data_IF_875370678805
#
_entry.id   IF_875370678805
#
_cell.length_a   1.000
_cell.length_b   1.000
_cell.length_c   1.000
_cell.angle_alpha   90.00
_cell.angle_beta   90.00
_cell.angle_gamma   90.00
#
_symmetry.space_group_name_H-M   'P 1'
#
loop_
_entity.id
_entity.type
_entity.pdbx_description
1 polymer ?
#
# COMPACT_ATOMS: atom_id res chain seq x y z
N UNK A 1 26.69 -27.88 29.26
CA UNK A 1 25.62 -27.47 30.07
C UNK A 1 24.86 -27.41 28.99
N UNK A 2 23.48 -26.97 29.27
CA UNK A 2 22.77 -26.46 27.96
C UNK A 2 22.42 -25.21 28.73
N UNK A 3 22.98 -23.78 28.17
CA UNK A 3 22.42 -22.48 28.32
C UNK A 3 21.03 -22.45 28.70
N UNK A 4 20.74 -22.00 30.08
CA UNK A 4 19.21 -21.71 30.30
C UNK A 4 18.65 -20.17 30.31
N UNK A 5 19.46 -19.53 29.30
CA UNK A 5 18.95 -18.27 28.97
C UNK A 5 18.97 -18.71 27.40
N UNK A 6 18.87 -19.93 26.79
CA UNK A 6 19.24 -19.88 25.37
C UNK A 6 17.93 -19.64 24.71
N UNK A 7 17.03 -19.69 25.47
CA UNK A 7 15.68 -19.71 24.69
C UNK A 7 14.90 -18.03 25.28
N UNK A 8 15.65 -17.31 25.51
CA UNK A 8 14.99 -15.68 26.05
C UNK A 8 14.88 -15.06 25.04
N UNK A 9 13.52 -14.46 25.04
CA UNK A 9 13.33 -13.15 23.62
C UNK A 9 15.11 -12.21 23.98
N UNK A 10 15.79 -12.31 22.55
CA UNK A 10 16.87 -11.80 22.58
C UNK A 10 16.28 -10.18 22.38
N UNK A 11 15.25 -10.01 21.75
CA UNK A 11 14.84 -8.65 21.59
C UNK A 11 13.76 -8.13 22.36
N UNK A 12 13.77 -7.03 22.83
CA UNK A 12 12.77 -6.78 23.89
C UNK A 12 11.94 -5.55 23.57
N UNK A 13 12.52 -5.00 22.51
CA UNK A 13 11.64 -3.88 21.77
C UNK A 13 11.17 -4.17 20.80
N UNK A 14 9.76 -3.72 21.13
CA UNK A 14 8.21 -3.92 20.42
C UNK A 14 7.99 -2.61 19.05
N UNK A 15 7.74 -3.11 17.80
CA UNK A 15 7.61 -2.45 16.66
C UNK A 15 6.33 -1.07 17.24
N UNK A 16 6.59 0.23 17.02
CA UNK A 16 5.81 1.17 17.23
C UNK A 16 4.86 1.48 15.76
N UNK A 17 3.86 1.43 16.01
CA UNK A 17 2.99 1.88 14.80
C UNK A 17 3.19 2.99 14.02
N UNK A 18 3.77 4.45 14.62
CA UNK A 18 3.93 5.57 14.41
C UNK A 18 5.13 5.84 13.76
N UNK A 19 5.79 4.57 13.54
CA UNK A 19 7.34 4.74 12.28
C UNK A 19 6.96 4.20 11.34
N UNK A 20 6.35 4.72 10.17
CA UNK A 20 6.61 4.55 8.75
C UNK A 20 6.55 5.73 7.92
N UNK A 21 7.06 5.30 6.74
CA UNK A 21 6.87 6.32 5.58
C UNK A 21 6.84 5.43 4.01
N UNK A 22 5.74 5.88 3.46
CA UNK A 22 5.06 5.38 1.93
C UNK A 22 5.94 6.30 1.12
N UNK A 23 6.01 5.68 0.00
CA UNK A 23 7.00 5.95 -1.08
C UNK A 23 6.06 5.36 -1.98
N UNK A 24 5.60 6.29 -3.28
CA UNK A 24 5.10 6.29 -4.51
C UNK A 24 5.74 6.47 -5.56
N UNK A 25 6.36 5.72 -6.69
CA UNK A 25 7.34 5.87 -7.76
C UNK A 25 6.62 6.98 -9.02
N UNK A 26 4.78 7.05 -9.35
CA UNK A 26 4.76 7.77 -9.85
C UNK A 26 4.11 9.14 -9.20
N UNK A 27 3.87 9.16 -8.34
CA UNK A 27 3.06 10.45 -7.61
C UNK A 27 4.10 10.75 -5.68
N UNK A 28 5.31 10.90 -6.32
CA UNK A 28 6.07 11.43 -5.05
C UNK A 28 5.27 11.98 -3.70
N UNK A 29 4.40 13.41 -3.96
CA UNK A 29 3.85 14.23 -3.47
C UNK A 29 2.75 13.38 -2.46
N UNK A 30 2.32 12.40 -3.21
CA UNK A 30 1.22 11.47 -2.15
C UNK A 30 1.87 10.31 -1.03
N UNK A 31 2.59 10.24 -1.25
CA UNK A 31 3.18 9.58 -0.65
C UNK A 31 4.19 10.29 0.97
N UNK A 32 4.57 11.53 0.62
CA UNK A 32 4.63 12.38 1.19
C UNK A 32 3.64 12.52 2.57
N UNK A 33 2.71 13.15 2.55
CA UNK A 33 1.66 13.39 3.23
C UNK A 33 0.83 12.17 3.97
N UNK A 34 1.39 10.71 3.49
CA UNK A 34 0.95 9.54 4.19
C UNK A 34 0.74 9.72 5.87
N UNK A 35 -0.59 9.91 6.58
CA UNK A 35 -0.44 9.46 7.89
C UNK A 35 -0.80 8.66 8.55
N UNK A 36 -1.54 7.32 7.62
CA UNK A 36 -1.57 6.24 7.95
C UNK A 36 -1.70 5.03 6.77
N UNK A 37 -0.93 4.12 6.83
CA UNK A 37 -0.60 2.34 5.63
C UNK A 37 -1.16 1.32 6.61
N UNK A 38 -1.75 0.78 5.92
CA UNK A 38 -2.35 -0.94 6.23
C UNK A 38 -1.49 -1.63 5.44
N UNK A 39 -0.64 -2.93 6.07
CA UNK A 39 -0.16 -3.91 5.47
C UNK A 39 -1.14 -4.57 5.41
N UNK A 40 -1.75 -4.91 3.60
CA UNK A 40 -2.50 -5.68 3.78
C UNK A 40 -2.58 -7.01 4.30
N UNK A 41 -3.56 -7.67 4.38
CA UNK A 41 -3.93 -9.10 4.93
C UNK A 41 -3.56 -10.22 3.46
N UNK A 42 -3.13 -10.96 3.95
CA UNK A 42 -2.64 -12.19 3.48
C UNK A 42 -3.57 -13.76 3.94
N UNK A 43 -4.33 -14.19 2.99
CA UNK A 43 -4.98 -15.48 3.32
C UNK A 43 -4.78 -16.70 2.00
N UNK A 44 -4.85 -17.69 2.96
CA UNK A 44 -4.53 -19.27 1.95
C UNK A 44 -5.83 -19.55 1.98
N UNK A 45 -6.44 -20.13 1.25
CA UNK A 45 -7.65 -20.86 0.74
C UNK A 45 -7.19 -22.47 1.39
N UNK A 46 -8.29 -22.93 1.74
CA UNK A 46 -8.06 -24.24 2.90
C UNK A 46 -8.96 -24.89 2.22
N UNK A 47 -8.60 -26.79 1.56
CA UNK A 47 -9.73 -27.37 0.73
C UNK A 47 -9.84 -29.05 1.74
N UNK A 48 -11.16 -29.21 2.05
CA UNK A 48 -11.83 -30.11 3.00
C UNK A 48 -11.82 -31.50 2.63
N UNK A 49 -11.00 -32.15 2.73
CA UNK A 49 -10.63 -33.47 2.46
C UNK A 49 -12.08 -34.57 3.60
N UNK A 50 -13.38 -34.70 2.80
CA UNK A 50 -14.28 -35.40 3.77
C UNK A 50 -13.73 -36.48 4.69
N UNK A 51 -14.10 -37.02 5.66
CA UNK A 51 -13.50 -38.69 6.43
C UNK A 51 -15.02 -39.19 7.17
N UNK A 52 -14.61 -39.82 7.50
CA UNK A 52 -15.89 -40.46 8.51
C UNK A 52 -16.75 -40.21 9.68
N UNK A 53 -15.22 -39.04 10.57
CA UNK A 53 -15.26 -39.17 11.77
C UNK A 53 -15.27 -37.38 11.53
N UNK A 54 -14.69 -36.84 11.14
CA UNK A 54 -14.49 -35.74 10.94
C UNK A 54 -13.65 -34.94 9.31
N UNK A 55 -14.44 -34.15 9.50
CA UNK A 55 -13.57 -33.28 7.61
C UNK A 55 -12.20 -32.90 8.11
N UNK A 56 -11.23 -32.90 7.19
CA UNK A 56 -9.87 -32.83 7.28
C UNK A 56 -9.15 -31.41 6.51
N UNK A 57 -9.57 -30.39 7.23
CA UNK A 57 -9.01 -29.46 6.58
C UNK A 57 -7.52 -29.40 6.12
N UNK A 58 -6.99 -29.17 4.37
CA UNK A 58 -5.99 -29.23 4.17
C UNK A 58 -5.71 -27.61 3.65
N UNK A 59 -4.06 -27.33 3.53
CA UNK A 59 -3.82 -26.15 2.97
C UNK A 59 -4.03 -26.26 1.66
N UNK A 60 -5.10 -25.39 0.92
CA UNK A 60 -5.03 -24.64 -0.25
C UNK A 60 -3.84 -24.60 -1.31
N UNK A 61 -3.51 -24.21 -2.28
CA UNK A 61 -2.44 -23.77 -2.82
C UNK A 61 -2.55 -22.38 -3.73
N UNK A 62 -3.84 -21.55 -3.40
CA UNK A 62 -4.59 -20.38 -3.66
C UNK A 62 -3.98 -19.19 -2.24
N UNK A 63 -3.23 -18.31 -2.57
CA UNK A 63 -3.44 -17.02 -2.10
C UNK A 63 -3.92 -15.60 -2.81
N UNK A 64 -4.86 -14.57 -1.60
CA UNK A 64 -5.23 -14.25 -1.67
C UNK A 64 -4.57 -12.81 -1.06
N UNK A 65 -4.56 -11.80 -1.88
CA UNK A 65 -4.21 -10.50 -1.27
C UNK A 65 -5.20 -9.45 -1.13
N UNK A 66 -4.97 -8.93 0.34
CA UNK A 66 -6.03 -7.65 0.32
C UNK A 66 -5.66 -6.28 -0.04
N UNK A 67 -6.63 -4.92 -0.31
CA UNK A 67 -6.52 -3.88 -0.94
C UNK A 67 -5.44 -3.28 0.12
N UNK A 68 -4.63 -2.51 -0.21
CA UNK A 68 -3.47 -1.99 0.02
C UNK A 68 -3.83 -0.38 0.37
N UNK A 69 -4.58 0.07 1.68
CA UNK A 69 -5.33 1.55 2.06
C UNK A 69 -4.36 2.10 2.55
N UNK A 70 -4.19 3.68 1.82
CA UNK A 70 -3.20 4.97 2.21
C UNK A 70 -4.20 5.82 2.57
N UNK A 71 -3.89 6.96 4.21
CA UNK A 71 -4.83 7.87 4.33
C UNK A 71 -3.65 8.58 4.19
N UNK A 72 -3.98 9.90 3.38
CA UNK A 72 -2.74 11.00 3.15
C UNK A 72 -3.43 12.82 3.95
N UNK A 73 -2.61 13.87 4.24
CA UNK A 73 -3.62 14.45 4.14
C UNK A 73 -3.70 15.48 2.86
N UNK A 74 -4.32 16.01 2.67
CA UNK A 74 -4.81 16.96 1.47
C UNK A 74 -3.74 18.64 1.45
N UNK A 75 -3.56 18.45 0.78
CA UNK A 75 -2.25 19.61 -0.26
C UNK A 75 -3.61 20.94 0.60
N UNK A 76 -2.94 22.29 0.25
CA UNK A 76 -3.84 23.10 0.27
C UNK A 76 -4.40 23.81 -0.85
N UNK A 77 -3.61 23.04 -1.91
CA UNK A 77 -3.60 23.46 -3.61
C UNK A 77 -4.27 22.63 -4.16
N UNK A 78 -4.93 20.99 -2.97
CA UNK A 78 -5.49 19.66 -3.45
C UNK A 78 -4.29 19.04 -4.70
N UNK A 79 -3.30 19.21 -4.93
CA UNK A 79 -2.69 18.65 -5.77
C UNK A 79 -2.37 17.25 -5.55
N UNK A 80 -2.06 16.69 -4.78
CA UNK A 80 -2.43 15.51 -4.58
C UNK A 80 -3.36 14.73 -4.53
N UNK A 81 -4.07 15.30 -4.15
CA UNK A 81 -6.04 14.79 -4.42
C UNK A 81 -6.21 14.51 -5.83
N UNK A 82 -5.72 15.46 -6.83
CA UNK A 82 -5.70 16.03 -7.84
C UNK A 82 -5.21 14.41 -8.75
N UNK A 83 -3.60 14.56 -8.26
CA UNK A 83 -3.09 13.50 -9.09
C UNK A 83 -3.62 12.16 -8.63
N UNK A 84 -4.24 11.56 -7.65
CA UNK A 84 -4.85 10.56 -7.46
C UNK A 84 -6.34 10.54 -8.39
N UNK A 85 -6.61 11.20 -8.19
CA UNK A 85 -8.27 11.34 -9.00
C UNK A 85 -8.12 11.67 -10.69
N UNK A 86 -6.78 11.81 -10.86
CA UNK A 86 -6.41 11.90 -12.43
C UNK A 86 -5.35 10.78 -13.20
N UNK A 87 -5.22 10.28 -12.25
CA UNK A 87 -4.56 8.60 -12.31
C UNK A 87 -6.10 7.54 -12.55
N UNK A 88 -7.12 7.95 -11.39
CA UNK A 88 -8.59 7.09 -11.71
C UNK A 88 -8.90 7.09 -12.71
N UNK A 89 -8.78 8.60 -13.02
CA UNK A 89 -9.79 9.07 -14.43
C UNK A 89 -9.37 8.75 -15.39
N UNK A 90 -7.82 8.99 -15.68
CA UNK A 90 -6.73 7.81 -17.01
C UNK A 90 -7.00 6.66 -17.22
N UNK A 91 -6.95 5.61 -15.97
CA UNK A 91 -7.28 4.22 -15.89
C UNK A 91 -8.75 4.34 -16.77
N UNK A 92 -9.94 4.33 -16.37
CA UNK A 92 -11.12 4.76 -16.54
C UNK A 92 -11.90 5.45 -17.83
N UNK A 93 -10.85 6.62 -18.28
CA UNK A 93 -11.51 7.36 -19.11
C UNK A 93 -12.50 7.82 -19.62
N UNK A 94 -13.36 8.19 -18.66
CA UNK A 94 -14.70 8.36 -18.83
C UNK A 94 -15.35 9.38 -19.90
N UNK A 95 -14.46 10.52 -20.58
CA UNK A 95 -14.82 10.99 -21.11
C UNK A 95 -14.35 10.73 -22.57
N UNK A 96 -12.66 10.68 -22.45
CA UNK A 96 -12.36 10.21 -23.94
C UNK A 96 -11.03 9.50 -23.77
N UNK A 97 -10.90 8.41 -25.07
CA UNK A 97 -9.63 7.31 -25.08
C UNK A 97 -8.57 8.36 -25.05
N UNK A 98 -8.31 9.76 -25.00
CA UNK A 98 -7.12 10.48 -25.42
C UNK A 98 -6.51 10.50 -23.90
N UNK A 99 -7.47 10.06 -22.30
CA UNK A 99 -6.90 10.54 -21.20
C UNK A 99 -6.46 8.89 -21.13
N UNK A 100 -6.72 7.89 -21.68
CA UNK A 100 -5.93 6.50 -21.19
C UNK A 100 -4.67 6.96 -22.00
N UNK A 101 -4.45 7.22 -23.50
CA UNK A 101 -3.35 7.72 -24.25
C UNK A 101 -2.58 8.74 -22.99
N UNK A 102 -2.90 9.65 -22.68
CA UNK A 102 -1.93 10.56 -22.18
C UNK A 102 -0.83 9.99 -20.59
N UNK A 103 -2.25 8.85 -19.96
CA UNK A 103 -1.72 8.36 -18.90
C UNK A 103 -0.88 7.18 -19.27
N UNK A 104 -0.64 6.19 -20.48
CA UNK A 104 0.63 5.34 -21.06
C UNK A 104 1.78 5.99 -21.57
N UNK A 105 1.36 7.36 -22.01
CA UNK A 105 2.66 8.06 -22.66
C UNK A 105 3.71 8.46 -22.13
N UNK A 106 4.62 7.89 -21.98
CA UNK A 106 6.18 8.04 -21.19
C UNK A 106 6.93 9.66 -21.65
N UNK A 107 7.79 9.85 -21.23
CA UNK A 107 8.03 11.39 -21.38
C UNK A 107 8.77 11.51 -22.78
N UNK A 108 9.35 9.90 -23.66
CA UNK A 108 9.87 9.71 -24.90
C UNK A 108 8.87 10.04 -25.91
N UNK A 109 7.47 9.97 -25.41
CA UNK A 109 6.30 10.27 -26.52
C UNK A 109 6.10 8.43 -27.11
N UNK A 110 6.53 7.72 -26.19
CA UNK A 110 6.20 6.40 -26.41
C UNK A 110 4.96 5.61 -25.56
N UNK A 111 4.32 4.78 -26.31
CA UNK A 111 3.33 4.03 -25.60
C UNK A 111 3.57 3.12 -24.75
N UNK A 112 3.74 3.20 -23.31
CA UNK A 112 3.78 1.88 -22.59
C UNK A 112 2.56 1.38 -22.03
N UNK A 113 1.93 0.46 -22.26
CA UNK A 113 0.42 0.47 -21.32
C UNK A 113 0.62 -0.07 -20.19
N UNK A 114 2.12 -0.48 -19.56
CA UNK A 114 2.49 -0.99 -17.80
C UNK A 114 2.56 0.34 -17.50
N UNK A 115 3.14 1.67 -18.32
CA UNK A 115 2.96 3.14 -17.04
C UNK A 115 1.65 3.12 -16.65
N UNK A 116 0.26 2.62 -16.89
CA UNK A 116 -1.16 2.80 -15.79
C UNK A 116 -0.22 2.34 -14.26
N UNK A 117 0.47 1.39 -14.15
CA UNK A 117 0.99 0.93 -13.04
C UNK A 117 1.79 1.50 -12.31
N UNK A 118 2.12 1.40 -11.03
CA UNK A 118 3.47 2.06 -10.45
C UNK A 118 3.83 1.26 -9.24
N UNK A 119 5.08 1.25 -8.79
CA UNK A 119 5.68 0.10 -7.85
C UNK A 119 5.84 1.57 -6.98
N UNK A 120 5.46 0.66 -5.52
CA UNK A 120 5.41 1.40 -3.78
C UNK A 120 6.31 0.81 -3.13
N UNK A 121 6.60 1.67 -2.13
CA UNK A 121 7.28 1.01 -1.12
C UNK A 121 6.71 1.98 0.34
N UNK A 122 6.29 0.76 1.29
CA UNK A 122 6.35 0.78 2.89
C UNK A 122 7.56 0.70 3.80
N UNK A 123 7.77 1.36 4.07
CA UNK A 123 9.04 1.75 4.94
C UNK A 123 8.45 1.62 6.16
N UNK A 124 9.20 0.58 7.14
CA UNK A 124 8.75 0.74 8.62
C UNK A 124 9.51 0.97 8.92
N UNK A 125 10.03 1.76 10.06
CA UNK A 125 10.64 2.35 11.16
C UNK A 125 10.78 2.16 12.48
N UNK A 126 12.08 2.02 13.04
CA UNK A 126 12.02 1.76 14.52
C UNK A 126 12.53 3.16 15.36
N UNK A 127 11.90 3.38 16.58
CA UNK A 127 11.59 4.22 17.58
C UNK A 127 13.03 5.18 17.65
N UNK A 128 14.21 4.75 16.58
CA UNK A 128 15.11 5.59 16.26
C UNK A 128 14.78 6.45 14.84
N UNK A 129 13.89 5.69 14.22
CA UNK A 129 13.30 6.27 12.70
C UNK A 129 14.34 5.91 11.34
N UNK A 130 15.21 5.13 11.56
CA UNK A 130 15.42 3.85 11.23
C UNK A 130 15.09 2.96 10.62
N UNK A 131 15.07 2.91 8.77
CA UNK A 131 14.37 1.49 8.22
C UNK A 131 15.06 -0.22 8.72
N UNK A 132 13.98 -0.56 9.49
CA UNK A 132 13.74 -1.91 9.84
C UNK A 132 13.43 -2.57 8.73
N UNK A 133 12.19 -2.64 8.24
CA UNK A 133 11.76 -3.56 7.33
C UNK A 133 11.17 -2.59 5.77
N UNK A 134 11.22 -3.22 4.53
CA UNK A 134 10.74 -2.44 3.23
C UNK A 134 9.57 -3.48 2.61
N UNK A 135 8.47 -2.92 2.98
CA UNK A 135 7.75 -4.11 1.85
C UNK A 135 7.79 -3.38 0.72
N UNK A 136 7.43 -4.08 -0.49
CA UNK A 136 7.61 -3.73 -2.01
C UNK A 136 6.33 -4.03 -2.34
N UNK A 137 5.46 -2.76 -3.04
CA UNK A 137 4.42 -3.47 -3.88
C UNK A 137 4.55 -3.34 -5.23
N UNK A 138 4.12 -4.30 -6.36
CA UNK A 138 4.68 -4.22 -7.75
C UNK A 138 3.24 -3.85 -8.19
N UNK A 139 3.08 -3.12 -9.38
CA UNK A 139 1.97 -2.95 -10.58
C UNK A 139 0.76 -2.59 -9.41
N UNK A 140 1.42 -1.63 -8.45
CA UNK A 140 -0.39 -0.30 -7.55
C UNK A 140 -0.31 -0.13 -8.58
N UNK A 141 -1.80 0.27 -8.65
CA UNK A 141 -3.18 0.90 -9.23
C UNK A 141 -4.49 1.41 -8.32
N UNK A 142 -4.68 2.86 -8.14
CA UNK A 142 -5.84 2.74 -7.66
C UNK A 142 -7.17 2.01 -8.33
N UNK A 143 -7.89 2.36 -6.88
CA UNK A 143 -9.42 1.30 -7.04
C UNK A 143 -10.77 2.31 -6.81
N UNK A 144 -9.93 3.17 -6.08
CA UNK A 144 -10.61 3.72 -4.77
C UNK A 144 -10.47 5.16 -4.26
N UNK A 145 -11.16 6.17 -4.21
CA UNK A 145 -10.67 7.98 -3.57
C UNK A 145 -12.00 7.78 -2.72
N UNK A 146 -11.62 8.63 -1.47
CA UNK A 146 -12.55 8.93 -0.47
C UNK A 146 -12.90 10.32 -1.25
N UNK A 147 -14.84 10.70 -1.00
CA UNK A 147 -14.89 11.89 -0.87
C UNK A 147 -14.18 13.18 -0.12
N UNK A 148 -13.98 14.36 -0.49
CA UNK A 148 -14.36 15.33 0.67
C UNK A 148 -15.15 16.06 0.98
N UNK A 149 -15.56 15.88 2.16
CA UNK A 149 -17.11 16.83 2.53
C UNK A 149 -16.65 18.65 3.35
N UNK A 150 -17.44 18.85 2.24
CA UNK A 150 -17.36 20.56 2.72
C UNK A 150 -18.05 21.56 3.54
N UNK A 151 -18.38 21.46 4.80
CA UNK A 151 -18.84 22.13 5.56
C UNK A 151 -18.53 23.23 6.22
N UNK A 152 -19.01 24.46 5.63
CA UNK A 152 -18.62 25.81 6.40
C UNK A 152 -19.63 26.34 7.62
N UNK A 153 -20.28 25.55 8.11
CA UNK A 153 -20.58 25.93 9.47
C UNK A 153 -19.34 25.42 10.77
N UNK A 154 -18.52 24.46 9.96
CA UNK A 154 -17.53 23.86 10.73
C UNK A 154 -16.62 25.73 11.50
N UNK A 155 -16.63 25.51 13.11
CA UNK A 155 -15.74 26.37 13.82
C UNK A 155 -14.31 25.92 13.75
N UNK A 156 -13.97 25.35 13.93
CA UNK A 156 -12.55 24.47 14.55
C UNK A 156 -11.89 24.13 13.03
N UNK A 157 -10.47 24.58 13.16
CA UNK A 157 -9.71 24.22 12.10
C UNK A 157 -9.19 22.61 11.84
N UNK A 158 -10.19 21.96 10.57
CA UNK A 158 -9.70 20.60 10.72
C UNK A 158 -8.81 20.75 9.53
N UNK A 159 -7.62 19.43 8.93
CA UNK A 159 -7.64 19.31 7.86
C UNK A 159 -8.14 18.23 6.76
N UNK A 160 -7.97 18.33 5.86
CA UNK A 160 -9.17 17.28 5.11
C UNK A 160 -8.46 16.19 5.14
N UNK A 161 -8.25 14.75 5.23
CA UNK A 161 -7.65 13.31 4.80
C UNK A 161 -8.59 12.71 3.99
N UNK A 162 -7.83 12.15 3.03
CA UNK A 162 -8.18 11.57 2.21
C UNK A 162 -7.75 9.94 2.28
N UNK A 163 -8.81 9.04 1.47
CA UNK A 163 -8.23 7.48 1.36
C UNK A 163 -7.94 7.14 0.41
N UNK A 164 -7.23 6.37 -0.43
CA UNK A 164 -6.83 6.08 -1.61
C UNK A 164 -6.74 4.40 -1.54
N UNK A 165 -7.50 3.65 -2.20
CA UNK A 165 -7.50 2.22 -1.84
C UNK A 165 -7.08 1.55 -3.05
N UNK A 166 -5.84 0.71 -3.38
CA UNK A 166 -5.16 0.60 -4.35
C UNK A 166 -4.92 -0.99 -4.31
N UNK A 167 -5.31 -1.43 -5.41
CA UNK A 167 -4.47 -3.00 -5.88
C UNK A 167 -3.23 -3.04 -6.17
N UNK A 168 -2.51 -4.41 -6.07
CA UNK A 168 -1.50 -4.82 -6.57
C UNK A 168 -1.35 -6.14 -6.80
N UNK A 169 0.08 -6.52 -7.85
CA UNK A 169 -0.18 -7.77 -8.08
C UNK A 169 0.53 -9.05 -7.06
N UNK A 170 1.83 -8.16 -5.99
CA UNK A 170 1.84 -8.90 -5.73
C UNK A 170 2.89 -7.99 -4.13
N UNK A 171 3.11 -8.12 -3.01
CA UNK A 171 3.83 -7.76 -1.99
C UNK A 171 4.42 -8.52 -1.64
N UNK A 172 5.94 -8.14 -1.35
CA UNK A 172 7.00 -8.76 -0.88
C UNK A 172 7.31 -7.89 0.51
N UNK A 173 8.11 -8.72 1.81
CA UNK A 173 8.80 -7.98 2.98
C UNK A 173 10.49 -7.96 2.47
N UNK A 174 11.22 -7.05 2.56
CA UNK A 174 12.49 -7.12 2.78
C UNK A 174 13.19 -6.37 4.19
N UNK A 175 14.48 -6.71 4.18
CA UNK A 175 15.13 -6.69 5.30
C UNK A 175 15.59 -5.49 5.05
N UNK A 176 16.54 -4.53 5.99
CA UNK A 176 16.42 -3.03 5.74
C UNK A 176 17.81 -2.69 4.61
N UNK A 177 18.44 -3.63 3.82
CA UNK A 177 19.11 -3.21 2.56
C UNK A 177 18.51 -3.57 1.57
N UNK A 178 17.26 -4.29 1.75
CA UNK A 178 15.87 -4.50 0.70
C UNK A 178 16.26 -5.73 -0.41
N UNK A 179 18.02 -6.48 0.06
CA UNK A 179 18.31 -7.64 -0.71
C UNK A 179 17.82 -8.67 -0.54
N UNK A 180 17.82 -8.46 0.80
CA UNK A 180 16.93 -10.29 1.50
C UNK A 180 15.81 -10.28 1.78
N UNK A 181 14.76 -11.31 0.91
CA UNK A 181 13.74 -11.49 1.30
C UNK A 181 13.39 -11.81 2.70
N UNK A 182 12.46 -11.38 3.90
CA UNK A 182 12.26 -11.56 5.13
C UNK A 182 11.42 -13.61 4.98
#
# INVERSE_FOLDING_TARGET
>A
MADPFANQIQNRNFLAPVGFKFTLSKYPKVAFFSNSARIPELSLGTATQPSYLKDIDIPGEKLTYGDLTIRFLVDENMQNYMAMHNWLKGIGFPETPQQFADQTTNVDGVRDPLEVFSDGSLHILNSNFQDVAIVKFNDLFPVALTSLEFDATETDINYFTAEATMRYTVYNIFDTDARTRL
#
